data_IF_824129145166
#
_entry.id   IF_824129145166
#
_cell.length_a   1.000
_cell.length_b   1.000
_cell.length_c   1.000
_cell.angle_alpha   90.00
_cell.angle_beta   90.00
_cell.angle_gamma   90.00
#
_symmetry.space_group_name_H-M   'P 1'
#
loop_
_entity.id
_entity.type
_entity.pdbx_description
1 polymer ?
#
# COMPACT_ATOMS: atom_id res chain seq x y z
N UNK A 1 4.69 9.32 19.75
CA UNK A 1 4.00 9.24 18.93
C UNK A 1 4.03 8.48 17.82
N UNK A 2 4.10 6.62 18.15
CA UNK A 2 4.54 5.80 16.71
C UNK A 2 3.05 5.58 16.61
N UNK A 3 2.51 6.27 15.36
CA UNK A 3 1.75 5.59 14.63
C UNK A 3 2.34 4.40 13.44
N UNK A 4 0.92 4.12 12.78
CA UNK A 4 0.97 3.24 11.46
C UNK A 4 1.97 3.78 10.46
N UNK A 5 2.87 2.73 10.53
CA UNK A 5 3.67 3.05 9.27
C UNK A 5 3.11 2.71 7.98
N UNK A 6 2.68 3.24 6.76
CA UNK A 6 2.21 2.64 5.78
C UNK A 6 3.04 2.01 4.89
N UNK A 7 2.79 0.80 4.07
CA UNK A 7 3.81 -0.17 3.12
C UNK A 7 4.50 1.36 2.26
N UNK A 8 5.34 1.08 1.65
CA UNK A 8 6.10 1.92 0.70
C UNK A 8 6.68 3.00 2.00
N UNK A 9 6.74 3.00 2.82
CA UNK A 9 7.25 4.10 3.53
C UNK A 9 8.12 3.55 4.59
N UNK A 10 9.35 4.50 5.05
CA UNK A 10 10.19 3.83 6.79
C UNK A 10 9.93 5.17 7.34
N UNK A 11 10.15 4.83 8.40
CA UNK A 11 10.15 6.22 9.67
C UNK A 11 11.63 6.97 9.84
N UNK A 12 12.49 7.91 9.20
CA UNK A 12 13.23 8.19 9.63
C UNK A 12 13.49 9.43 10.21
N UNK A 13 13.96 9.75 11.00
CA UNK A 13 13.83 11.64 11.97
C UNK A 13 12.64 11.76 12.41
N UNK A 14 11.61 10.96 12.33
CA UNK A 14 10.08 11.19 12.25
C UNK A 14 9.78 12.42 11.20
N UNK A 15 10.36 11.73 9.79
CA UNK A 15 9.37 11.49 8.80
C UNK A 15 9.55 10.66 7.78
N UNK A 16 8.75 10.35 7.17
CA UNK A 16 8.33 9.28 6.02
C UNK A 16 9.20 9.28 5.03
N UNK A 17 10.52 8.48 4.38
CA UNK A 17 10.78 8.70 3.60
C UNK A 17 10.05 6.99 2.82
N UNK A 18 10.37 7.38 1.56
CA UNK A 18 10.23 6.53 0.60
C UNK A 18 11.34 5.49 0.61
N UNK A 19 10.65 3.95 1.22
CA UNK A 19 10.81 3.09 0.40
C UNK A 19 10.80 2.54 -1.25
N UNK A 20 11.79 2.54 -1.86
CA UNK A 20 11.34 2.33 -2.89
C UNK A 20 10.92 1.06 -3.53
N UNK A 21 11.58 -0.27 -2.59
CA UNK A 21 11.27 -1.83 -3.12
C UNK A 21 9.96 -2.09 -2.67
N UNK A 22 9.26 -1.36 -1.71
CA UNK A 22 7.83 -1.29 -1.35
C UNK A 22 7.20 -0.30 -1.96
N UNK A 23 7.73 0.30 -2.63
CA UNK A 23 6.95 1.79 -3.67
C UNK A 23 6.86 0.95 -4.91
N UNK A 24 7.86 0.08 -4.90
CA UNK A 24 7.48 -1.00 -6.51
C UNK A 24 6.43 -1.80 -6.32
N UNK A 25 5.79 -2.36 -4.94
CA UNK A 25 5.00 -3.48 -4.98
C UNK A 25 3.86 -2.53 -4.81
N UNK A 26 3.58 -1.13 -4.12
CA UNK A 26 2.27 -0.38 -4.71
C UNK A 26 1.99 -0.21 -5.90
N UNK A 27 2.94 0.26 -6.58
CA UNK A 27 2.81 0.45 -8.30
C UNK A 27 2.39 -0.81 -8.68
N UNK A 28 2.97 -1.81 -8.60
CA UNK A 28 2.23 -3.11 -9.33
C UNK A 28 0.98 -3.37 -8.76
N UNK A 29 0.46 -3.48 -7.15
CA UNK A 29 -0.84 -3.25 -7.31
C UNK A 29 -1.88 -2.37 -7.76
N UNK A 30 -1.29 -1.05 -8.09
CA UNK A 30 -2.21 -0.46 -8.70
C UNK A 30 -2.61 -0.66 -10.25
N UNK A 31 -1.74 -0.75 -10.40
CA UNK A 31 -1.17 -1.31 -11.98
C UNK A 31 -2.45 -2.53 -12.55
N UNK A 32 -2.14 -3.55 -11.80
CA UNK A 32 -2.56 -4.73 -11.78
C UNK A 32 -3.97 -4.66 -11.65
N UNK A 33 -4.78 -4.11 -10.77
CA UNK A 33 -5.84 -3.45 -10.18
C UNK A 33 -6.67 -2.47 -11.46
N UNK A 34 -5.95 -1.89 -11.80
CA UNK A 34 -6.60 -1.37 -12.93
C UNK A 34 -6.16 -1.69 -14.40
N UNK A 35 -6.09 -2.90 -14.74
CA UNK A 35 -6.08 -3.64 -15.98
C UNK A 35 -6.93 -5.02 -15.56
N UNK A 36 -7.25 -5.35 -14.05
CA UNK A 36 -8.47 -6.39 -13.93
C UNK A 36 -10.03 -6.02 -13.73
N UNK A 37 -10.94 -6.81 -14.25
CA UNK A 37 -11.93 -6.76 -14.12
C UNK A 37 -12.17 -7.67 -12.91
N UNK A 38 -11.15 -8.34 -12.43
CA UNK A 38 -11.72 -9.12 -11.14
C UNK A 38 -10.29 -8.86 -10.16
N UNK A 39 -11.20 -7.65 -8.76
CA UNK A 39 -10.53 -8.61 -7.62
C UNK A 39 -9.82 -9.31 -6.55
N UNK A 40 -10.58 -10.52 -7.15
CA UNK A 40 -9.85 -11.92 -6.28
C UNK A 40 -9.00 -12.43 -7.68
N UNK A 41 -9.07 -12.02 -8.99
CA UNK A 41 -7.69 -11.99 -9.60
C UNK A 41 -6.39 -11.46 -9.60
N UNK A 42 -6.77 -10.41 -8.84
CA UNK A 42 -5.65 -9.52 -8.68
C UNK A 42 -5.05 -9.78 -7.63
N UNK A 43 -5.39 -10.71 -6.31
CA UNK A 43 -5.17 -10.62 -5.01
C UNK A 43 -4.50 -12.64 -5.40
N UNK A 44 -4.81 -13.24 -6.12
CA UNK A 44 -4.76 -14.53 -6.70
C UNK A 44 -3.04 -14.17 -7.03
N UNK A 45 -3.17 -13.00 -8.09
CA UNK A 45 -1.57 -12.78 -9.00
C UNK A 45 -0.72 -12.42 -7.57
N UNK A 46 -0.99 -11.17 -7.14
CA UNK A 46 -0.36 -10.45 -5.89
C UNK A 46 0.42 -11.17 -5.04
N UNK A 47 -0.42 -12.64 -4.50
CA UNK A 47 0.11 -13.45 -3.57
C UNK A 47 0.58 -14.65 -4.29
N UNK A 48 0.53 -14.92 -5.40
CA UNK A 48 1.77 -15.51 -6.52
C UNK A 48 3.10 -15.68 -6.70
N UNK A 49 2.79 -13.67 -6.96
CA UNK A 49 4.55 -13.13 -7.13
C UNK A 49 5.08 -12.88 -5.43
N UNK A 50 4.58 -13.17 -4.24
CA UNK A 50 4.67 -13.29 -3.35
C UNK A 50 4.58 -11.87 -2.55
N UNK A 51 4.03 -10.96 -3.19
CA UNK A 51 3.52 -9.51 -2.92
C UNK A 51 2.91 -9.54 -0.96
N UNK A 52 3.49 -8.85 -0.60
CA UNK A 52 3.35 -9.16 1.02
C UNK A 52 2.71 -7.28 2.07
N UNK A 53 1.93 -7.51 2.59
CA UNK A 53 2.11 -6.31 3.95
C UNK A 53 2.70 -5.93 4.47
N UNK A 54 3.19 -4.80 5.33
CA UNK A 54 4.27 -4.49 6.23
C UNK A 54 4.41 -5.18 7.04
N UNK A 55 3.37 -6.10 7.42
CA UNK A 55 3.42 -7.00 8.63
C UNK A 55 3.94 -8.26 8.10
N UNK A 56 4.25 -8.54 6.67
CA UNK A 56 4.77 -9.59 5.75
C UNK A 56 3.23 -10.59 5.87
N UNK A 57 2.11 -10.15 6.14
CA UNK A 57 0.83 -10.85 5.71
C UNK A 57 0.66 -11.43 4.06
N UNK A 58 0.10 -12.46 3.78
CA UNK A 58 -0.10 -12.40 2.38
C UNK A 58 -1.65 -10.69 2.10
N UNK A 59 -1.99 -10.49 0.93
CA UNK A 59 -2.57 -9.32 0.64
C UNK A 59 -3.94 -10.42 0.11
N UNK A 60 -4.95 -9.63 0.72
CA UNK A 60 -6.34 -9.86 0.79
C UNK A 60 -7.46 -8.52 0.19
N UNK A 61 -8.25 -8.77 0.21
CA UNK A 61 -9.59 -7.95 -0.28
C UNK A 61 -9.14 -6.29 0.45
N UNK A 62 -9.26 -7.11 1.83
CA UNK A 62 -9.73 -5.58 2.98
C UNK A 62 -7.99 -4.48 2.88
N UNK A 63 -6.70 -5.24 2.71
CA UNK A 63 -5.82 -4.51 2.52
C UNK A 63 -5.18 -4.35 0.84
N UNK A 64 -5.98 -4.74 0.08
CA UNK A 64 -5.91 -4.12 -1.05
C UNK A 64 -6.45 -3.05 -0.89
N UNK A 65 -7.96 -3.21 -1.21
CA UNK A 65 -9.15 -2.00 -0.57
C UNK A 65 -8.60 -0.90 -0.03
N UNK A 66 -8.06 -1.18 1.17
CA UNK A 66 -7.38 0.23 1.85
C UNK A 66 -6.61 0.88 1.18
N UNK A 67 -5.36 0.09 0.68
CA UNK A 67 -4.35 0.58 0.03
C UNK A 67 -4.62 1.54 -1.14
N UNK A 68 -5.69 1.27 -1.72
CA UNK A 68 -5.83 1.61 -3.24
C UNK A 68 -6.67 3.03 -3.02
N UNK A 69 -7.69 3.13 -1.82
CA UNK A 69 -7.89 4.33 -1.34
C UNK A 69 -7.25 5.56 -0.36
N UNK A 70 -6.23 5.09 0.39
CA UNK A 70 -5.50 5.78 1.05
C UNK A 70 -5.16 6.90 0.53
N UNK A 71 -5.27 8.40 1.20
CA UNK A 71 -4.72 9.54 0.22
C UNK A 71 -3.36 9.77 0.39
N UNK A 72 -2.39 8.75 0.82
CA UNK A 72 -0.82 8.72 1.34
C UNK A 72 -0.16 8.56 -0.38
N UNK A 73 -0.77 7.40 -0.87
CA UNK A 73 -0.08 7.28 -1.92
C UNK A 73 -0.67 8.48 -3.33
N UNK A 74 -1.46 8.87 -2.85
CA UNK A 74 -1.41 10.39 -3.69
C UNK A 74 -0.77 11.49 -3.36
N UNK A 75 0.03 11.08 -2.22
CA UNK A 75 1.12 12.40 -1.95
C UNK A 75 -0.12 13.49 -0.87
N UNK A 76 -1.17 13.00 -0.67
CA UNK A 76 -1.77 13.76 0.73
C UNK A 76 -1.70 13.16 1.90
N UNK A 77 -1.35 13.98 2.50
CA UNK A 77 -1.04 13.75 4.21
C UNK A 77 -2.20 13.79 5.04
N UNK A 78 -3.09 13.35 5.43
CA UNK A 78 -3.94 13.84 6.59
C UNK A 78 -3.78 13.98 7.66
N UNK A 79 -3.38 15.41 8.61
CA UNK A 79 -3.55 15.16 10.07
C UNK A 79 -4.86 15.06 10.58
N UNK A 80 -5.33 14.55 11.86
CA UNK A 80 -6.36 14.12 12.45
C UNK A 80 -7.08 15.55 12.57
N UNK A 81 -7.83 15.95 11.38
CA UNK A 81 -8.96 16.91 11.90
C UNK A 81 -8.64 18.34 11.28
N UNK A 82 -7.96 18.72 10.38
CA UNK A 82 -7.79 19.86 9.09
C UNK A 82 -7.87 19.32 7.59
N UNK A 83 -8.66 20.38 7.22
CA UNK A 83 -9.00 19.92 5.74
C UNK A 83 -8.97 21.58 5.85
#
# INVERSE_FOLDING_TARGET
>A
MGGYVPLGYDVVDRKLIVNEAEAAQIRTMFELFARSDSTAAVIRELNARGTRSKRSRPIDHGALYKLLHDRIYRGEITHKGET
#
